data_IF_816104886500
#
_entry.id   IF_816104886500
#
_cell.length_a   1.000
_cell.length_b   1.000
_cell.length_c   1.000
_cell.angle_alpha   90.00
_cell.angle_beta   90.00
_cell.angle_gamma   90.00
#
_symmetry.space_group_name_H-M   'P 1'
#
loop_
_entity.id
_entity.type
_entity.pdbx_description
1 polymer ?
#
# COMPACT_ATOMS: atom_id res chain seq x y z
N UNK A 1 -2.51 -20.89 0.74
CA UNK A 1 -1.63 -20.38 1.93
C UNK A 1 -2.27 -19.02 2.22
N UNK A 2 -2.29 -18.70 3.68
CA UNK A 2 -2.70 -17.39 3.92
C UNK A 2 -1.50 -16.49 4.10
N UNK A 3 -1.48 -15.34 3.16
CA UNK A 3 0.19 -14.65 3.04
C UNK A 3 -0.34 -13.28 3.48
N UNK A 4 0.58 -12.31 4.19
CA UNK A 4 0.39 -11.34 4.52
C UNK A 4 1.43 -10.47 3.81
N UNK A 5 0.95 -9.63 3.24
CA UNK A 5 1.44 -8.52 2.39
C UNK A 5 1.62 -7.00 3.33
N UNK A 6 2.65 -6.75 4.10
CA UNK A 6 2.26 -5.55 4.81
C UNK A 6 3.57 -4.64 3.95
N UNK A 7 2.65 -3.46 4.11
CA UNK A 7 3.39 -1.87 3.04
C UNK A 7 2.98 -0.78 4.30
N UNK A 8 3.64 0.42 3.86
CA UNK A 8 2.90 1.67 3.72
C UNK A 8 1.99 2.46 3.17
N UNK A 9 2.63 1.35 1.45
CA UNK A 9 1.10 2.05 0.68
C UNK A 9 0.91 3.70 0.48
N UNK A 10 2.19 4.52 0.58
CA UNK A 10 1.86 6.07 0.68
C UNK A 10 1.67 6.76 -0.54
N UNK A 11 1.16 5.53 -1.74
CA UNK A 11 0.75 5.77 -2.86
C UNK A 11 0.48 4.02 -3.54
N UNK A 12 -0.91 4.00 -3.69
CA UNK A 12 -1.45 2.39 -4.35
C UNK A 12 -0.92 2.87 -6.21
N UNK A 13 0.05 1.93 -6.29
CA UNK A 13 0.76 1.93 -7.98
C UNK A 13 0.24 1.24 -8.89
N UNK A 14 0.96 0.97 -9.95
CA UNK A 14 0.40 0.03 -10.94
C UNK A 14 1.33 -1.07 -10.45
N UNK A 15 2.54 -0.97 -9.99
CA UNK A 15 3.68 -1.67 -9.62
C UNK A 15 3.25 -2.44 -8.31
N UNK A 16 2.33 -1.86 -7.17
CA UNK A 16 1.58 -2.77 -5.98
C UNK A 16 0.61 -3.68 -6.66
N UNK A 17 -0.30 -3.13 -7.61
CA UNK A 17 -1.33 -4.20 -8.39
C UNK A 17 -0.32 -5.41 -8.92
N UNK A 18 0.16 -5.51 -9.06
CA UNK A 18 1.16 -6.33 -10.39
C UNK A 18 1.94 -7.27 -8.89
N UNK A 19 2.63 -6.78 -7.97
CA UNK A 19 2.91 -7.55 -7.02
C UNK A 19 1.78 -8.28 -6.23
N UNK A 20 0.49 -7.74 -6.02
CA UNK A 20 -0.64 -8.40 -5.50
C UNK A 20 -1.29 -9.32 -6.35
N UNK A 21 -1.50 -8.90 -7.52
CA UNK A 21 -1.82 -9.76 -8.31
C UNK A 21 -1.23 -11.00 -8.37
N UNK A 22 0.33 -11.27 -8.63
CA UNK A 22 1.56 -11.76 -8.29
C UNK A 22 1.29 -12.61 -6.81
N UNK A 23 1.63 -12.21 -5.98
CA UNK A 23 0.87 -12.80 -4.34
C UNK A 23 -0.47 -13.79 -4.46
N UNK A 24 -1.00 -12.88 -5.08
CA UNK A 24 -2.51 -13.32 -4.93
C UNK A 24 -2.78 -14.80 -5.80
N UNK A 25 -2.05 -15.36 -6.98
CA UNK A 25 -2.38 -16.21 -7.69
C UNK A 25 -1.00 -16.85 -7.57
N UNK A 26 -0.30 -16.64 -7.19
CA UNK A 26 0.86 -17.91 -7.12
C UNK A 26 1.14 -18.18 -5.62
N UNK A 27 0.90 -17.62 -4.67
CA UNK A 27 1.02 -18.03 -3.60
C UNK A 27 -0.51 -18.56 -2.30
N UNK A 28 -1.16 -17.47 -2.95
CA UNK A 28 -2.57 -17.20 -2.05
C UNK A 28 -3.81 -17.86 -3.25
N UNK A 29 -3.39 -18.80 -4.04
CA UNK A 29 -4.83 -18.92 -4.82
C UNK A 29 -5.77 -19.85 -4.34
N UNK A 30 -5.27 -20.44 -3.25
CA UNK A 30 -6.35 -21.46 -2.48
C UNK A 30 -6.30 -20.84 -0.69
N UNK A 31 -6.19 -19.60 -0.48
CA UNK A 31 -6.05 -18.89 0.49
C UNK A 31 -6.53 -17.20 0.81
N UNK A 32 -6.01 -16.79 1.48
CA UNK A 32 -6.45 -15.92 1.26
C UNK A 32 -4.93 -14.28 1.72
N UNK A 33 -5.08 -13.40 0.80
CA UNK A 33 -4.26 -12.30 0.89
C UNK A 33 -4.68 -11.01 2.05
N UNK A 34 -3.90 -11.10 3.19
CA UNK A 34 -4.05 -9.62 3.57
C UNK A 34 -2.75 -8.58 3.27
N UNK A 35 -3.59 -7.74 2.97
CA UNK A 35 -2.69 -5.88 2.47
C UNK A 35 -2.92 -5.55 3.94
N UNK A 36 -1.77 -5.30 4.58
CA UNK A 36 -1.19 -4.86 5.82
C UNK A 36 -0.64 -3.61 5.19
N UNK A 37 -2.18 -2.53 5.96
CA UNK A 37 -1.78 -1.04 6.20
C UNK A 37 -1.07 -0.63 6.96
N UNK A 38 0.32 -0.09 6.90
CA UNK A 38 0.98 0.13 8.26
C UNK A 38 0.45 1.71 8.51
N UNK A 39 0.07 1.77 10.14
CA UNK A 39 -0.30 3.03 10.90
C UNK A 39 1.25 3.77 10.93
N UNK A 40 0.86 5.03 10.69
CA UNK A 40 1.76 5.68 10.65
C UNK A 40 2.66 6.45 11.05
N UNK A 41 1.66 7.17 12.17
CA UNK A 41 1.48 7.89 13.54
C UNK A 41 -0.17 7.86 14.05
N UNK A 42 -0.79 8.64 12.87
CA UNK A 42 -2.43 7.86 13.64
C UNK A 42 -3.04 7.67 12.08
N UNK A 43 -4.16 7.35 12.03
CA UNK A 43 -5.15 7.29 11.01
C UNK A 43 -5.15 8.45 10.09
N UNK A 44 -5.45 9.72 10.66
CA UNK A 44 -5.18 10.99 10.39
C UNK A 44 -4.14 11.49 9.33
N UNK A 45 -2.89 10.86 9.68
CA UNK A 45 -1.69 11.54 9.90
C UNK A 45 -1.43 11.87 8.13
N UNK A 46 -0.80 13.26 7.64
CA UNK A 46 -0.19 13.40 6.66
C UNK A 46 0.81 13.98 6.77
N UNK A 47 1.42 13.81 5.48
CA UNK A 47 2.74 14.79 5.53
C UNK A 47 3.26 14.61 3.53
N UNK A 48 4.15 15.25 3.27
CA UNK A 48 4.79 15.07 1.66
C UNK A 48 4.92 14.03 1.10
N UNK A 49 5.86 13.31 2.67
CA UNK A 49 5.81 11.47 1.77
C UNK A 49 5.36 10.38 2.02
N UNK A 50 3.75 10.73 2.71
CA UNK A 50 2.55 9.99 3.27
C UNK A 50 1.61 11.04 2.93
N UNK A 51 1.16 11.61 1.86
CA UNK A 51 0.33 12.23 1.29
C UNK A 51 -1.78 11.76 1.21
N UNK A 52 -1.35 10.63 2.03
CA UNK A 52 -3.15 10.17 1.95
C UNK A 52 -3.16 9.25 3.68
N UNK A 53 -4.06 9.55 4.35
CA UNK A 53 -4.52 8.97 5.45
C UNK A 53 -4.58 7.36 5.47
N UNK A 54 -4.42 6.85 6.32
CA UNK A 54 -5.35 5.31 6.61
C UNK A 54 -6.36 4.79 5.74
N UNK A 55 -7.24 5.72 5.64
CA UNK A 55 -8.59 5.71 5.61
C UNK A 55 -8.43 5.66 3.94
N UNK A 56 -8.01 6.74 3.48
CA UNK A 56 -7.82 7.39 1.65
C UNK A 56 -6.63 5.89 0.76
N UNK A 57 -5.81 5.86 1.98
CA UNK A 57 -5.13 4.65 1.23
C UNK A 57 -6.10 3.30 1.43
N UNK A 58 -6.63 2.69 2.37
CA UNK A 58 -7.81 1.76 2.46
C UNK A 58 -9.10 2.13 1.49
N UNK A 59 -9.03 2.93 0.76
CA UNK A 59 -10.29 3.57 -0.06
C UNK A 59 -9.74 3.26 -1.48
N UNK A 60 -8.25 3.59 -1.83
CA UNK A 60 -7.42 3.28 -3.22
C UNK A 60 -7.18 1.67 -3.22
N UNK A 61 -7.14 0.91 -2.35
CA UNK A 61 -7.27 -0.66 -2.51
C UNK A 61 -9.05 -0.63 -3.20
N UNK A 62 -9.77 -0.73 -2.46
CA UNK A 62 -11.67 -1.29 -2.37
C UNK A 62 -11.66 -0.71 -4.22
N UNK A 63 -11.32 0.85 -4.36
CA UNK A 63 -11.13 0.84 -6.27
C UNK A 63 -10.87 0.45 -6.78
N UNK A 64 -9.26 -0.27 -6.47
CA UNK A 64 -8.58 -1.36 -7.42
C UNK A 64 -8.84 -2.61 -7.45
N UNK A 65 -9.16 -3.38 -5.96
CA UNK A 65 -9.33 -4.89 -5.57
C UNK A 65 -10.89 -5.02 -5.14
N UNK A 66 -12.21 -4.25 -5.23
CA UNK A 66 -13.41 -3.73 -4.73
C UNK A 66 -13.50 -5.16 -4.81
N UNK A 67 -13.49 -5.87 -6.07
CA UNK A 67 -14.31 -7.31 -6.14
C UNK A 67 -13.55 -8.45 -5.27
N UNK A 68 -12.29 -8.43 -5.18
CA UNK A 68 -11.65 -9.26 -4.38
C UNK A 68 -11.84 -9.74 -3.33
N UNK A 69 -11.72 -7.93 -2.70
CA UNK A 69 -12.02 -7.45 -1.88
C UNK A 69 -13.63 -8.07 -1.24
N UNK A 70 -14.73 -7.87 -1.96
CA UNK A 70 -15.76 -8.42 -1.92
C UNK A 70 -16.41 -10.06 -1.51
N UNK A 71 -15.44 -10.45 -2.31
CA UNK A 71 -15.25 -11.92 -2.46
C UNK A 71 -14.49 -12.54 -1.51
N UNK A 72 -14.26 -11.96 -0.23
CA UNK A 72 -13.43 -12.18 0.94
C UNK A 72 -12.03 -12.97 0.23
N UNK A 73 -11.79 -12.95 -0.94
CA UNK A 73 -10.52 -12.95 -1.45
C UNK A 73 -8.78 -12.67 -0.52
N UNK A 74 -9.63 -11.20 -0.77
CA UNK A 74 -8.68 -10.05 -0.11
C UNK A 74 -9.01 -9.39 1.22
N UNK A 75 -8.26 -9.32 2.36
CA UNK A 75 -8.49 -8.51 3.40
C UNK A 75 -7.52 -7.25 3.81
N UNK A 76 -8.26 -6.28 4.04
CA UNK A 76 -7.48 -5.21 4.42
C UNK A 76 -7.26 -4.87 6.09
N UNK A 77 -6.04 -4.89 6.25
CA UNK A 77 -5.89 -5.16 7.81
C UNK A 77 -4.88 -3.93 8.09
N UNK A 78 -5.36 -2.86 9.04
CA UNK A 78 -4.18 -2.44 9.72
C UNK A 78 -3.01 -2.62 10.14
N UNK A 79 -1.41 -2.36 10.66
CA UNK A 79 -0.48 -2.24 10.99
C UNK A 79 0.23 -1.72 11.95
N UNK A 80 -0.19 -1.69 13.41
CA UNK A 80 0.00 -0.44 14.04
C UNK A 80 1.91 -0.60 14.59
N UNK A 81 2.39 -1.99 15.18
CA UNK A 81 3.62 -1.71 15.49
C UNK A 81 4.77 -1.99 14.04
N UNK A 82 4.64 -2.15 13.00
CA UNK A 82 5.31 -2.16 12.15
C UNK A 82 6.13 -3.15 11.62
N UNK A 83 7.50 -3.29 12.28
CA UNK A 83 8.59 -4.41 12.38
C UNK A 83 7.73 -5.45 13.00
N UNK A 84 7.22 -5.01 13.82
CA UNK A 84 6.90 -5.96 15.32
C UNK A 84 5.62 -6.88 14.31
N UNK A 85 5.38 -7.34 13.40
CA UNK A 85 4.66 -7.76 12.91
C UNK A 85 3.89 -9.00 13.00
N UNK A 86 4.84 -9.51 13.86
CA UNK A 86 3.86 -10.94 14.32
C UNK A 86 2.91 -10.59 15.73
N UNK A 87 3.27 -9.17 16.27
CA UNK A 87 2.38 -9.00 17.02
C UNK A 87 1.19 -8.55 16.44
N UNK A 88 1.10 -7.56 15.69
CA UNK A 88 0.08 -7.04 14.90
C UNK A 88 -0.89 -8.34 14.27
N UNK A 89 -0.47 -9.61 13.59
CA UNK A 89 -1.14 -10.40 13.12
C UNK A 89 -1.62 -11.32 14.52
N UNK A 90 -0.63 -11.02 15.57
CA UNK A 90 -1.43 -12.15 16.66
C UNK A 90 -2.58 -11.33 17.18
N UNK A 91 -2.74 -10.38 17.26
CA UNK A 91 -3.95 -9.06 17.58
C UNK A 91 -4.70 -9.04 16.78
N UNK A 92 -4.87 -9.05 15.33
CA UNK A 92 -5.27 -8.85 14.49
C UNK A 92 -6.24 -9.90 14.21
N UNK A 93 -5.62 -10.57 13.42
CA UNK A 93 -5.73 -12.48 12.58
C UNK A 93 -5.91 -13.66 13.70
N UNK A 94 -5.52 -13.54 14.77
CA UNK A 94 -5.76 -14.50 15.91
C UNK A 94 -4.56 -15.41 15.13
N UNK A 95 -3.96 -15.48 14.30
CA UNK A 95 -2.69 -16.48 13.97
C UNK A 95 -1.46 -15.67 12.99
N UNK A 96 -0.28 -16.56 12.73
CA UNK A 96 0.82 -16.33 12.24
C UNK A 96 0.84 -16.36 10.96
N UNK A 97 1.03 -16.17 9.88
CA UNK A 97 0.70 -15.91 8.78
C UNK A 97 2.38 -15.92 8.02
N UNK A 98 2.65 -16.21 6.50
CA UNK A 98 3.60 -16.11 6.13
C UNK A 98 3.58 -14.55 5.32
N UNK A 99 4.66 -13.87 5.57
CA UNK A 99 4.91 -12.85 5.35
C UNK A 99 5.50 -12.70 4.00
N UNK A 100 4.72 -12.14 3.00
CA UNK A 100 5.61 -12.18 1.77
C UNK A 100 6.35 -10.33 1.54
N UNK A 101 7.63 -10.57 1.24
CA UNK A 101 8.38 -9.16 0.80
C UNK A 101 9.30 -9.31 -0.18
N UNK A 102 9.88 -7.96 -0.42
CA UNK A 102 11.18 -7.64 -1.47
C UNK A 102 11.87 -6.51 -0.65
N UNK A 103 11.48 -6.64 0.67
CA UNK A 103 12.39 -5.72 1.33
C UNK A 103 13.67 -6.41 2.44
N UNK A 104 14.51 -6.85 1.97
CA UNK A 104 15.08 -7.34 2.84
C UNK A 104 15.58 -6.90 4.16
N UNK A 105 15.60 -5.84 4.68
CA UNK A 105 15.32 -5.49 6.12
C UNK A 105 14.16 -6.33 6.64
N UNK A 106 13.24 -6.45 5.60
CA UNK A 106 11.59 -6.94 6.56
C UNK A 106 12.06 -8.33 6.26
N UNK A 107 12.34 -9.61 5.42
CA UNK A 107 12.64 -10.40 5.74
C UNK A 107 14.04 -10.52 6.64
N UNK A 108 14.56 -10.07 7.53
CA UNK A 108 15.41 -10.17 8.25
C UNK A 108 14.55 -10.12 9.25
N UNK A 109 14.19 -9.06 9.60
CA UNK A 109 13.00 -8.86 10.81
C UNK A 109 12.06 -10.05 10.70
N UNK A 110 11.48 -10.31 9.89
CA UNK A 110 10.39 -11.35 9.97
C UNK A 110 11.49 -12.73 10.73
N UNK A 111 12.61 -13.10 9.99
CA UNK A 111 13.28 -14.23 10.63
C UNK A 111 13.66 -14.10 12.14
N UNK A 112 14.13 -12.84 12.35
CA UNK A 112 14.36 -12.43 14.10
C UNK A 112 12.92 -13.10 14.07
N UNK A 113 11.41 -12.89 14.16
CA UNK A 113 10.55 -12.63 14.91
C UNK A 113 9.94 -13.98 14.85
N UNK A 114 10.75 -14.87 14.18
CA UNK A 114 10.04 -16.33 13.77
C UNK A 114 9.08 -15.81 13.14
N UNK A 115 8.88 -15.18 12.13
CA UNK A 115 7.27 -15.79 11.14
C UNK A 115 8.35 -15.46 9.85
N UNK A 116 7.02 -16.80 9.62
CA UNK A 116 7.40 -17.56 8.13
C UNK A 116 7.19 -16.28 6.98
N UNK A 117 8.42 -16.64 5.90
CA UNK A 117 8.80 -15.42 5.12
C UNK A 117 8.66 -15.90 4.10
N UNK A 118 8.50 -15.38 2.87
CA UNK A 118 8.62 -15.20 1.56
C UNK A 118 9.29 -13.92 0.71
N UNK A 119 10.76 -14.20 0.95
CA UNK A 119 11.63 -12.72 0.45
C UNK A 119 11.71 -13.24 -1.37
N UNK A 120 11.29 -12.37 -2.25
CA UNK A 120 11.32 -12.26 -3.56
C UNK A 120 12.38 -11.13 -3.96
N UNK A 121 13.97 -11.64 -4.35
CA UNK A 121 14.45 -10.34 -4.82
C UNK A 121 14.38 -9.99 -6.23
N UNK A 122 13.71 -8.80 -6.38
CA UNK A 122 13.63 -7.78 -7.93
C UNK A 122 14.32 -6.36 -7.76
N UNK A 123 15.02 -6.51 -8.44
CA UNK A 123 15.67 -4.86 -8.65
C UNK A 123 14.58 -3.70 -9.18
N UNK A 124 14.74 -2.65 -9.08
CA UNK A 124 14.39 -1.78 -9.63
C UNK A 124 12.61 -0.66 -9.91
N UNK A 125 12.26 -1.33 -8.02
CA UNK A 125 11.32 -0.84 -7.65
C UNK A 125 11.10 0.52 -6.48
N UNK A 126 10.37 1.79 -7.01
CA UNK A 126 10.21 2.65 -6.02
C UNK A 126 9.07 3.05 -6.24
N UNK A 127 8.18 3.66 -5.47
CA UNK A 127 6.94 4.54 -5.23
C UNK A 127 7.40 5.39 -5.35
N UNK A 128 8.10 6.44 -4.64
CA UNK A 128 8.86 7.35 -4.56
C UNK A 128 9.13 8.09 -5.93
N UNK A 129 9.25 7.29 -7.05
CA UNK A 129 9.05 7.95 -8.53
C UNK A 129 8.05 8.53 -8.87
N UNK A 130 6.42 7.52 -8.30
CA UNK A 130 5.13 7.84 -8.65
C UNK A 130 4.66 9.30 -8.17
N UNK A 131 5.14 9.37 -6.88
CA UNK A 131 4.49 10.38 -6.04
C UNK A 131 5.03 12.02 -6.35
N UNK A 132 6.45 12.29 -6.78
CA UNK A 132 7.09 12.80 -7.07
C UNK A 132 6.59 13.17 -8.60
N UNK A 133 6.16 12.48 -9.45
CA UNK A 133 5.43 12.46 -10.81
C UNK A 133 4.12 13.42 -10.67
N UNK A 134 3.07 12.95 -9.55
CA UNK A 134 2.19 13.45 -9.28
C UNK A 134 2.46 14.60 -8.64
N UNK A 135 3.30 15.47 -7.84
CA UNK A 135 3.09 16.53 -7.62
C UNK A 135 3.92 17.71 -8.50
N UNK A 136 4.72 17.18 -9.62
CA UNK A 136 5.44 17.95 -10.81
C UNK A 136 4.13 18.27 -11.77
N UNK A 137 3.10 17.25 -12.00
CA UNK A 137 2.03 17.57 -12.72
C UNK A 137 1.30 18.84 -12.20
N UNK A 138 0.66 18.95 -10.10
CA UNK A 138 0.16 19.81 -9.62
C UNK A 138 1.14 20.83 -9.45
N UNK A 139 2.04 20.96 -9.66
CA UNK A 139 2.96 22.40 -9.44
C UNK A 139 2.69 22.75 -10.80
N UNK A 140 2.12 22.21 -12.07
CA UNK A 140 1.76 23.03 -13.27
C UNK A 140 0.54 23.07 -13.91
N UNK A 141 -0.96 22.75 -13.01
CA UNK A 141 -2.38 22.76 -13.42
C UNK A 141 -3.02 22.16 -11.95
N UNK A 142 -3.73 22.60 -12.65
CA UNK A 142 -4.78 22.86 -11.06
C UNK A 142 -5.47 21.11 -10.89
N UNK A 143 -5.41 20.34 -11.44
CA UNK A 143 -6.29 19.35 -11.35
C UNK A 143 -5.03 17.91 -12.03
N UNK A 144 -5.40 16.70 -11.59
CA UNK A 144 -4.57 15.20 -12.71
C UNK A 144 -5.00 15.18 -13.41
N UNK A 145 -4.86 14.60 -14.34
CA UNK A 145 -4.83 14.09 -15.73
C UNK A 145 -5.66 13.18 -15.68
N UNK A 146 -6.57 12.22 -16.30
CA UNK A 146 -7.56 11.25 -16.41
C UNK A 146 -6.39 9.79 -16.78
N UNK A 147 -5.49 10.08 -16.99
CA UNK A 147 -3.87 8.92 -17.19
C UNK A 147 -2.77 9.82 -16.67
N UNK A 148 -2.00 9.44 -15.85
CA UNK A 148 -0.51 9.06 -15.79
C UNK A 148 0.00 7.80 -15.22
N UNK A 149 1.08 7.60 -16.27
CA UNK A 149 2.07 6.65 -15.84
C UNK A 149 2.23 5.71 -14.77
N UNK A 150 2.05 4.90 -14.27
CA UNK A 150 2.38 4.12 -13.15
C UNK A 150 1.24 3.83 -12.32
N UNK A 151 -0.06 5.03 -12.35
CA UNK A 151 -1.25 4.79 -11.42
C UNK A 151 -2.28 4.49 -12.35
N UNK A 152 -3.54 3.91 -11.50
CA UNK A 152 -5.01 3.26 -11.94
C UNK A 152 -5.49 5.18 -12.13
N UNK A 153 -5.76 5.07 -13.63
CA UNK A 153 -6.79 6.61 -13.96
C UNK A 153 -8.00 6.46 -12.82
N UNK A 154 -8.42 5.46 -12.37
CA UNK A 154 -9.44 5.37 -11.03
C UNK A 154 -9.17 5.99 -9.82
N UNK A 155 -7.84 5.75 -9.52
CA UNK A 155 -7.13 6.73 -8.38
C UNK A 155 -6.79 8.26 -8.63
N UNK A 156 -6.38 8.72 -10.02
CA UNK A 156 -6.63 9.91 -10.14
C UNK A 156 -7.41 10.65 -10.29
N UNK A 157 -8.70 9.99 -10.20
CA UNK A 157 -10.15 10.69 -10.37
C UNK A 157 -10.48 10.48 -9.02
N UNK A 158 -9.84 9.85 -8.19
CA UNK A 158 -10.19 9.94 -6.26
C UNK A 158 -9.18 10.99 -5.91
N UNK A 159 -7.97 11.01 -6.36
CA UNK A 159 -7.21 12.14 -6.15
C UNK A 159 -8.03 13.56 -6.46
N UNK A 160 -8.60 14.13 -7.55
CA UNK A 160 -8.81 15.14 -7.56
C UNK A 160 -10.33 15.15 -6.89
N UNK A 161 -10.41 14.52 -6.16
CA UNK A 161 -11.47 15.41 -4.78
C UNK A 161 -11.02 16.60 -4.01
N UNK A 162 -11.60 17.21 -3.96
CA UNK A 162 -11.48 18.27 -3.54
C UNK A 162 -10.37 18.85 -2.27
N UNK A 163 -10.67 17.91 -1.37
CA UNK A 163 -10.35 17.85 -0.28
C UNK A 163 -8.63 17.43 -0.05
N UNK A 164 -8.37 16.25 -1.06
CA UNK A 164 -6.88 15.61 -1.57
C UNK A 164 -6.30 16.21 -1.87
N UNK A 165 -7.01 16.96 -3.21
CA UNK A 165 -6.73 17.67 -4.12
C UNK A 165 -5.65 19.18 -3.40
N UNK A 166 -6.18 19.26 -2.63
CA UNK A 166 -6.09 21.17 -2.40
C UNK A 166 -4.49 20.33 -1.09
N UNK A 167 -4.70 19.08 -0.59
CA UNK A 167 -3.91 18.71 0.50
C UNK A 167 -2.64 18.56 -0.60
N UNK A 168 -2.92 17.46 -1.42
CA UNK A 168 -1.64 17.67 -2.19
C UNK A 168 -0.93 18.77 -2.78
N UNK A 169 -1.53 19.53 -2.98
CA UNK A 169 -0.97 20.87 -3.62
C UNK A 169 -0.52 21.69 -2.78
N UNK A 170 -1.14 21.42 -1.03
CA UNK A 170 -0.23 22.08 -0.02
C UNK A 170 1.24 21.69 0.08
N UNK A 171 1.50 20.03 -0.25
CA UNK A 171 2.63 19.60 0.15
C UNK A 171 3.82 20.43 -1.42
N UNK A 172 3.02 20.47 -2.26
CA UNK A 172 3.82 20.87 -3.40
C UNK A 172 4.89 22.11 -3.51
N UNK A 173 4.08 22.99 -2.89
CA UNK A 173 4.66 24.25 -2.60
C UNK A 173 5.34 24.27 -1.23
N UNK A 174 5.75 23.68 -0.43
CA UNK A 174 6.60 23.21 0.70
C UNK A 174 7.61 22.79 0.72
N UNK A 175 8.14 22.16 -0.34
CA UNK A 175 9.00 21.62 -0.84
C UNK A 175 9.95 22.02 -1.84
#
# INVERSE_FOLDING_TARGET
>A
MDILFPGRFSILTKIHEDIIRHISDKYAAEGKLYLGLRIIVDENFTNYDNPFTFYERKEMFKIVFGEEIAKKKIFLIPLKYGLNVRKDMNEICGKIMYVYTREKMWAYGCKFLGVPTIYENREGFSATNVREKIYEILRKQDKLPEFAEGIDGRLLNFMNDEQILNRLKKFCRSS
#
